data_IF_058482899094
#
_entry.id   IF_058482899094
#
_cell.length_a   1.000
_cell.length_b   1.000
_cell.length_c   1.000
_cell.angle_alpha   90.00
_cell.angle_beta   90.00
_cell.angle_gamma   90.00
#
_symmetry.space_group_name_H-M   'P 1'
#
loop_
_entity.id
_entity.type
_entity.pdbx_description
1 polymer ?
#
# COMPACT_ATOMS: atom_id res chain seq x y z
N UNK A 1 -19.04 16.19 -6.22
CA UNK A 1 -17.36 15.53 -5.99
C UNK A 1 -17.63 14.31 -5.82
N UNK A 2 -18.19 13.21 -5.78
CA UNK A 2 -18.24 11.38 -6.41
C UNK A 2 -18.70 11.13 -7.52
N UNK A 3 -18.37 12.09 -8.55
CA UNK A 3 -19.10 11.72 -9.79
C UNK A 3 -18.13 10.93 -11.00
N UNK A 4 -16.56 11.26 -9.96
CA UNK A 4 -15.86 10.50 -10.99
C UNK A 4 -15.36 9.11 -10.94
N UNK A 5 -16.25 8.36 -9.29
CA UNK A 5 -16.46 7.24 -9.04
C UNK A 5 -17.61 6.38 -10.22
N UNK A 6 -17.34 4.93 -10.41
CA UNK A 6 -18.00 4.43 -11.09
C UNK A 6 -19.22 4.40 -10.44
N UNK A 7 -20.49 3.80 -11.74
CA UNK A 7 -22.23 3.85 -11.89
C UNK A 7 -22.38 2.99 -10.77
N UNK A 8 -23.00 3.18 -9.84
CA UNK A 8 -23.68 1.51 -9.09
C UNK A 8 -24.32 0.65 -10.38
N UNK A 9 -25.08 1.24 -11.36
CA UNK A 9 -26.36 0.19 -11.90
C UNK A 9 -25.66 -0.42 -13.31
N UNK A 10 -23.86 -0.64 -13.03
CA UNK A 10 -23.45 -0.80 -14.31
C UNK A 10 -23.38 -2.55 -14.22
N UNK A 11 -23.63 -3.54 -14.77
CA UNK A 11 -23.07 -4.94 -14.70
C UNK A 11 -21.51 -4.71 -14.86
N UNK A 12 -21.03 -5.17 -13.95
CA UNK A 12 -19.25 -5.33 -13.83
C UNK A 12 -18.90 -6.93 -13.78
N UNK A 13 -17.95 -7.21 -14.42
CA UNK A 13 -17.46 -8.52 -14.58
C UNK A 13 -17.18 -9.17 -13.57
N UNK A 14 -17.60 -10.42 -13.09
CA UNK A 14 -17.33 -10.92 -11.41
C UNK A 14 -15.81 -11.58 -12.00
N UNK A 15 -15.18 -11.56 -10.84
CA UNK A 15 -13.35 -11.59 -10.82
C UNK A 15 -13.14 -12.66 -9.53
N UNK A 16 -13.54 -13.52 -9.97
CA UNK A 16 -12.70 -14.47 -8.68
C UNK A 16 -11.23 -14.48 -8.60
N UNK A 17 -10.67 -14.54 -9.24
CA UNK A 17 -8.96 -13.77 -9.35
C UNK A 17 -8.73 -12.46 -8.30
N UNK A 18 -8.99 -11.57 -8.38
CA UNK A 18 -9.23 -10.54 -8.04
C UNK A 18 -9.88 -10.54 -6.46
N UNK A 19 -10.90 -11.10 -5.91
CA UNK A 19 -11.41 -12.00 -4.40
C UNK A 19 -10.22 -12.58 -3.88
N UNK A 20 -9.61 -13.73 -4.57
CA UNK A 20 -8.77 -14.56 -4.05
C UNK A 20 -7.10 -13.78 -3.40
N UNK A 21 -6.40 -12.70 -4.56
CA UNK A 21 -5.51 -11.89 -4.35
C UNK A 21 -5.62 -11.00 -3.16
N UNK A 22 -7.06 -10.19 -3.00
CA UNK A 22 -7.59 -9.63 -1.73
C UNK A 22 -7.23 -10.32 -0.85
N UNK A 23 -8.11 -11.47 -0.69
CA UNK A 23 -8.13 -12.10 0.59
C UNK A 23 -7.37 -12.90 1.08
N UNK A 24 -6.27 -13.48 0.21
CA UNK A 24 -5.08 -14.15 0.59
C UNK A 24 -4.10 -13.25 0.99
N UNK A 25 -4.01 -11.86 0.72
CA UNK A 25 -3.02 -10.86 0.92
C UNK A 25 -3.20 -10.49 2.44
N UNK A 26 -4.85 -9.86 2.55
CA UNK A 26 -5.40 -9.91 4.08
C UNK A 26 -5.00 -10.83 4.83
N UNK A 27 -5.51 -12.04 4.68
CA UNK A 27 -4.74 -13.12 5.50
C UNK A 27 -3.65 -13.16 5.64
N UNK A 28 -2.51 -13.63 4.60
CA UNK A 28 -1.08 -13.79 5.01
C UNK A 28 -0.79 -12.71 5.65
N UNK A 29 -0.83 -11.37 4.99
CA UNK A 29 0.16 -10.14 5.77
C UNK A 29 -0.29 -10.49 7.40
N UNK A 30 -1.57 -10.32 7.58
CA UNK A 30 -2.19 -10.40 9.23
C UNK A 30 -1.10 -10.76 9.78
N UNK A 31 -1.56 -13.02 9.42
CA UNK A 31 -0.79 -13.94 9.81
C UNK A 31 1.06 -13.78 10.13
N UNK A 32 1.38 -13.07 8.77
CA UNK A 32 3.38 -12.88 8.92
C UNK A 32 3.03 -11.85 9.91
N UNK A 33 2.84 -11.09 10.09
CA UNK A 33 2.86 -9.53 11.31
C UNK A 33 2.74 -10.10 12.55
N UNK A 34 1.66 -10.58 13.01
CA UNK A 34 1.54 -11.66 14.31
C UNK A 34 2.66 -12.50 14.61
N UNK A 35 2.79 -13.42 13.90
CA UNK A 35 4.01 -14.61 13.84
C UNK A 35 5.76 -13.74 14.25
N UNK A 36 5.67 -12.32 13.15
CA UNK A 36 6.87 -11.78 13.58
C UNK A 36 6.68 -11.03 14.50
N UNK A 37 5.69 -9.77 15.34
CA UNK A 37 5.63 -9.93 16.32
C UNK A 37 6.31 -10.77 17.59
N UNK A 38 6.74 -11.93 17.22
CA UNK A 38 7.64 -12.70 18.56
C UNK A 38 8.38 -13.99 17.87
N UNK A 39 8.74 -13.71 16.48
CA UNK A 39 9.87 -14.11 15.72
C UNK A 39 11.07 -14.12 16.65
N UNK A 40 11.69 -15.23 16.07
CA UNK A 40 13.30 -14.95 15.94
C UNK A 40 13.57 -14.60 14.63
N UNK A 41 14.89 -13.29 14.77
CA UNK A 41 15.65 -13.15 13.34
C UNK A 41 15.87 -13.95 11.78
N UNK A 42 15.56 -15.13 12.51
CA UNK A 42 15.67 -16.25 11.49
C UNK A 42 14.38 -16.55 10.43
N UNK A 43 13.49 -16.93 11.68
CA UNK A 43 12.31 -17.04 11.51
C UNK A 43 11.61 -15.57 10.52
N UNK A 44 11.57 -14.12 10.95
CA UNK A 44 11.91 -13.03 9.91
C UNK A 44 12.54 -13.24 8.71
N UNK A 45 13.51 -13.88 8.57
CA UNK A 45 14.17 -14.01 7.32
C UNK A 45 13.21 -15.26 6.30
N UNK A 46 12.79 -16.03 7.35
CA UNK A 46 11.87 -16.98 6.43
C UNK A 46 10.91 -16.29 5.86
N UNK A 47 9.81 -15.66 6.68
CA UNK A 47 9.18 -14.84 6.40
C UNK A 47 9.19 -14.30 5.08
N UNK A 48 10.00 -13.16 4.80
CA UNK A 48 10.58 -12.75 3.97
C UNK A 48 10.80 -13.71 2.42
N UNK A 49 11.81 -14.96 2.46
CA UNK A 49 11.50 -16.02 1.56
C UNK A 49 10.16 -16.38 0.92
N UNK A 50 9.32 -16.62 1.99
CA UNK A 50 7.72 -16.76 2.10
C UNK A 50 6.63 -15.93 1.28
N UNK A 51 7.22 -14.27 1.76
CA UNK A 51 6.28 -13.66 1.11
C UNK A 51 6.89 -13.47 -0.65
N UNK A 52 8.28 -13.21 -1.08
CA UNK A 52 8.39 -13.58 -1.95
C UNK A 52 8.03 -14.47 -2.91
N UNK A 53 7.72 -15.56 -2.76
CA UNK A 53 7.25 -16.93 -3.33
C UNK A 53 5.82 -16.38 -3.71
N UNK A 54 5.25 -16.06 -2.52
CA UNK A 54 3.28 -15.67 -2.90
C UNK A 54 3.51 -14.51 -3.71
N UNK A 55 4.63 -13.61 -3.68
CA UNK A 55 3.94 -12.11 -4.43
C UNK A 55 4.05 -12.88 -5.71
N UNK A 56 5.27 -13.48 -6.05
CA UNK A 56 5.47 -14.04 -7.64
C UNK A 56 4.48 -14.91 -8.03
N UNK A 57 3.82 -16.01 -7.26
CA UNK A 57 2.48 -16.92 -7.28
C UNK A 57 0.99 -15.63 -7.83
N UNK A 58 1.49 -14.75 -7.15
CA UNK A 58 0.12 -13.55 -7.01
C UNK A 58 0.06 -13.15 -8.75
N UNK A 59 1.39 -12.99 -8.27
CA UNK A 59 1.81 -12.12 -10.40
C UNK A 59 1.14 -13.02 -11.45
N UNK A 60 1.40 -14.25 -11.36
CA UNK A 60 0.79 -14.93 -12.66
C UNK A 60 -0.47 -15.27 -12.64
N UNK A 61 -0.75 -14.82 -13.93
CA UNK A 61 -1.70 -14.38 -14.78
C UNK A 61 -1.88 -12.89 -14.29
N UNK A 62 -1.33 -12.00 -14.44
CA UNK A 62 -1.25 -10.65 -14.57
C UNK A 62 -0.71 -10.15 -15.76
N UNK A 63 -0.99 -9.29 -16.24
CA UNK A 63 -0.66 -8.63 -17.56
C UNK A 63 0.94 -7.82 -17.56
N UNK A 64 1.22 -7.61 -18.57
CA UNK A 64 2.95 -6.74 -18.20
C UNK A 64 2.84 -5.89 -17.49
N UNK A 65 1.85 -5.01 -17.64
CA UNK A 65 1.91 -3.12 -16.99
C UNK A 65 1.99 -3.19 -15.48
N UNK A 66 0.89 -4.44 -14.59
CA UNK A 66 0.09 -4.79 -13.73
C UNK A 66 1.81 -4.83 -12.73
N UNK A 67 2.14 -6.23 -13.71
CA UNK A 67 3.45 -6.35 -13.31
C UNK A 67 4.54 -5.70 -13.39
N UNK A 68 5.03 -4.62 -13.94
CA UNK A 68 5.64 -3.77 -14.20
C UNK A 68 5.36 -2.71 -13.01
N UNK A 69 3.96 -2.31 -12.87
CA UNK A 69 3.50 -1.57 -11.51
C UNK A 69 4.21 -2.14 -10.50
N UNK A 70 3.52 -3.46 -10.09
CA UNK A 70 4.27 -3.58 -8.61
C UNK A 70 6.02 -4.05 -9.01
N UNK A 71 6.91 -4.15 -9.97
CA UNK A 71 8.50 -3.89 -9.90
C UNK A 71 8.28 -2.48 -9.37
N UNK A 72 7.92 -1.62 -9.87
CA UNK A 72 8.04 0.12 -9.65
C UNK A 72 7.19 0.07 -7.98
N UNK A 73 6.50 -0.44 -7.83
CA UNK A 73 5.85 -0.05 -6.38
C UNK A 73 7.09 -0.68 -5.39
N UNK A 74 7.66 -1.54 -5.55
CA UNK A 74 8.56 -2.99 -4.68
C UNK A 74 9.56 -1.72 -4.29
N UNK A 75 10.05 -1.35 -5.57
CA UNK A 75 11.48 -0.47 -5.72
C UNK A 75 11.13 0.61 -4.86
N UNK A 76 10.34 1.41 -5.68
CA UNK A 76 10.10 2.78 -4.59
C UNK A 76 9.71 2.85 -3.19
N UNK A 77 8.98 1.74 -2.86
CA UNK A 77 8.33 1.80 -1.31
C UNK A 77 9.91 1.08 -0.54
N UNK A 78 10.33 0.06 -1.28
CA UNK A 78 11.73 -0.28 -0.87
C UNK A 78 12.33 1.03 -0.04
N UNK A 79 12.82 1.98 -0.87
CA UNK A 79 13.88 3.08 -1.08
C UNK A 79 12.89 3.82 0.16
N UNK A 80 12.06 4.20 0.07
CA UNK A 80 10.80 4.78 1.14
C UNK A 80 11.04 4.51 2.70
N UNK A 81 10.97 3.42 3.01
CA UNK A 81 10.98 2.28 3.86
C UNK A 81 12.55 2.40 4.76
N UNK A 82 13.58 2.31 3.45
CA UNK A 82 14.76 2.79 4.27
C UNK A 82 14.87 4.25 4.76
N UNK A 83 14.50 4.93 3.71
CA UNK A 83 14.56 6.62 3.98
C UNK A 83 13.38 6.57 5.64
N UNK A 84 12.59 6.42 5.86
CA UNK A 84 11.65 6.77 6.53
C UNK A 84 12.18 5.83 8.20
N UNK A 85 12.60 4.19 7.85
CA UNK A 85 12.53 3.67 8.87
C UNK A 85 13.82 4.11 9.59
N UNK A 86 15.06 3.62 8.44
CA UNK A 86 16.32 3.80 9.22
C UNK A 86 17.08 5.00 9.04
N UNK A 87 16.99 5.88 8.34
CA UNK A 87 17.70 7.29 7.97
C UNK A 87 16.43 7.97 8.72
N UNK A 88 15.26 8.32 8.45
CA UNK A 88 14.41 9.85 9.43
C UNK A 88 13.94 9.24 10.76
N UNK A 89 14.30 7.97 11.15
CA UNK A 89 13.22 7.27 12.28
C UNK A 89 12.07 7.42 12.85
N UNK A 90 11.43 7.67 11.16
CA UNK A 90 10.30 7.79 11.86
C UNK A 90 9.20 7.28 12.16
N UNK A 91 9.64 5.77 12.18
CA UNK A 91 9.25 4.24 13.06
C UNK A 91 10.38 3.78 13.44
N UNK A 92 10.23 2.75 13.58
CA UNK A 92 11.26 1.37 13.90
C UNK A 92 10.43 0.16 13.72
N UNK A 93 11.24 -0.98 12.87
CA UNK A 93 11.27 -2.04 13.13
C UNK A 93 11.72 -2.94 14.17
N UNK A 94 11.26 -3.73 14.99
CA UNK A 94 11.68 -4.79 16.00
C UNK A 94 13.46 -4.80 16.19
N UNK A 95 13.68 -5.39 15.13
CA UNK A 95 15.17 -5.48 15.11
C UNK A 95 16.07 -4.46 14.71
N UNK A 96 15.47 -3.20 14.00
CA UNK A 96 16.40 -2.06 13.81
C UNK A 96 16.70 -2.05 12.36
N UNK A 97 15.70 -3.20 11.74
CA UNK A 97 16.15 -3.28 10.04
C UNK A 97 14.53 -3.18 9.32
N UNK A 98 14.89 -3.24 7.87
CA UNK A 98 13.95 -3.26 6.96
C UNK A 98 13.68 -4.89 7.10
N UNK A 99 12.55 -5.22 7.42
CA UNK A 99 12.52 -6.68 6.98
C UNK A 99 12.40 -7.15 5.76
N UNK A 100 12.99 -8.35 5.37
CA UNK A 100 12.91 -8.72 4.22
C UNK A 100 11.61 -9.21 3.58
N UNK A 101 10.62 -9.15 3.88
CA UNK A 101 9.03 -9.68 3.74
C UNK A 101 8.92 -8.53 3.39
N UNK A 102 9.21 -7.37 3.65
CA UNK A 102 8.71 -5.20 3.35
C UNK A 102 8.67 -5.33 1.95
N UNK A 103 10.45 -5.61 1.24
CA UNK A 103 9.83 -5.13 -0.37
C UNK A 103 8.65 -6.14 -1.01
N UNK A 104 8.41 -7.29 -0.67
CA UNK A 104 7.55 -8.37 -1.60
C UNK A 104 6.48 -7.89 -0.69
N UNK A 105 6.37 -7.17 0.46
CA UNK A 105 4.47 -7.15 1.42
C UNK A 105 4.24 -5.96 0.77
N UNK A 106 5.14 -4.80 0.34
CA UNK A 106 4.61 -3.83 -0.74
C UNK A 106 3.96 -4.14 -2.10
N UNK A 107 4.59 -5.07 -3.05
CA UNK A 107 4.11 -5.73 -3.81
C UNK A 107 2.99 -6.66 -3.87
N UNK A 108 2.88 -6.98 -2.90
CA UNK A 108 1.49 -7.50 -2.59
C UNK A 108 0.05 -6.38 -2.17
N UNK A 109 0.83 -5.58 -1.62
CA UNK A 109 -0.62 -4.50 -1.20
C UNK A 109 -0.71 -4.19 -2.35
N UNK A 110 0.39 -3.06 -2.71
CA UNK A 110 0.20 -2.32 -4.40
C UNK A 110 -0.91 -3.69 -5.56
N UNK A 111 -0.70 -4.63 -5.69
CA UNK A 111 -1.81 -5.70 -6.33
C UNK A 111 -2.75 -5.98 -5.45
N UNK A 112 -2.98 -6.08 -4.45
CA UNK A 112 -4.64 -6.11 -3.76
C UNK A 112 -5.31 -4.48 -3.93
N UNK A 113 -4.83 -3.54 -3.60
CA UNK A 113 -5.50 -2.18 -4.03
C UNK A 113 -5.17 -2.16 -5.46
N UNK A 114 -5.23 -2.99 -6.67
CA UNK A 114 -5.51 -3.19 -7.86
C UNK A 114 -6.78 -3.93 -8.02
N UNK A 115 -6.43 -5.22 -7.55
CA UNK A 115 -7.41 -6.24 -7.60
C UNK A 115 -8.34 -5.83 -7.11
N UNK A 116 -8.91 -4.89 -5.32
CA UNK A 116 -9.75 -4.11 -4.89
C UNK A 116 -10.97 -3.11 -6.28
N UNK A 117 -9.67 -2.35 -6.79
CA UNK A 117 -9.99 -1.30 -7.71
C UNK A 117 -10.96 -1.79 -8.71
N UNK A 118 -11.07 -3.59 -9.77
CA UNK A 118 -11.44 -3.82 -10.62
C UNK A 118 -12.28 -5.34 -10.22
N UNK A 119 -12.86 -5.10 -8.80
CA UNK A 119 -13.28 -6.28 -8.15
C UNK A 119 -15.45 -5.80 -8.43
N UNK A 120 -15.95 -6.50 -8.57
CA UNK A 120 -16.94 -6.12 -8.96
C UNK A 120 -17.66 -5.41 -7.22
N UNK A 121 -17.42 -5.71 -6.22
CA UNK A 121 -18.28 -5.38 -4.76
C UNK A 121 -17.54 -4.28 -4.87
N UNK A 122 -16.53 -3.80 -5.10
CA UNK A 122 -15.94 -2.14 -5.00
C UNK A 122 -16.34 -1.13 -6.01
N UNK A 123 -16.52 -2.04 -7.09
CA UNK A 123 -16.97 -1.22 -8.97
C UNK A 123 -18.50 -0.55 -8.11
N UNK A 124 -19.36 -1.85 -7.64
CA UNK A 124 -20.76 -1.08 -7.40
C UNK A 124 -21.10 -0.31 -6.10
N UNK A 125 -20.07 -0.37 -5.26
CA UNK A 125 -20.40 -0.25 -4.05
C UNK A 125 -19.22 1.37 -3.82
N UNK A 126 -18.55 1.85 -4.70
CA UNK A 126 -17.33 2.63 -4.83
C UNK A 126 -17.44 4.00 -4.13
N UNK A 127 -18.98 4.57 -4.23
CA UNK A 127 -19.68 5.80 -3.75
C UNK A 127 -19.37 5.72 -1.96
N UNK A 128 -20.29 4.34 -1.86
CA UNK A 128 -20.24 4.04 -0.47
C UNK A 128 -19.34 3.87 0.68
N UNK A 129 -18.12 3.04 -0.28
CA UNK A 129 -17.47 2.77 0.48
C UNK A 129 -16.09 3.86 0.72
N UNK A 130 -15.95 5.02 -0.47
CA UNK A 130 -15.58 6.36 -0.26
C UNK A 130 -15.85 7.36 0.97
N UNK A 131 -17.09 6.89 0.88
CA UNK A 131 -18.00 7.83 1.96
C UNK A 131 -17.33 7.30 3.57
N UNK A 132 -17.75 6.25 3.54
CA UNK A 132 -17.34 5.31 4.79
C UNK A 132 -15.77 5.55 5.20
N UNK A 133 -14.73 5.82 4.32
CA UNK A 133 -13.63 5.78 3.78
C UNK A 133 -13.38 7.25 4.89
N UNK A 134 -13.62 8.42 4.46
CA UNK A 134 -13.56 9.61 4.65
C UNK A 134 -14.46 10.29 6.03
N UNK A 135 -15.51 9.19 6.33
CA UNK A 135 -15.97 9.44 7.56
C UNK A 135 -15.32 8.34 8.78
N UNK A 136 -15.02 7.52 8.49
CA UNK A 136 -13.97 6.50 9.97
C UNK A 136 -12.86 7.20 10.12
N UNK A 137 -11.97 7.15 8.53
CA UNK A 137 -10.56 8.27 8.74
C UNK A 137 -10.88 9.59 9.49
N UNK A 138 -11.38 10.24 9.06
CA UNK A 138 -11.87 11.57 9.93
C UNK A 138 -12.37 11.32 10.95
N UNK A 139 -12.82 10.88 11.15
CA UNK A 139 -13.16 10.08 12.90
C UNK A 139 -11.77 9.91 13.05
N UNK A 140 -11.58 9.28 13.27
CA UNK A 140 -9.81 8.57 13.48
C UNK A 140 -9.29 9.86 13.87
N UNK A 141 -9.13 10.57 12.56
CA UNK A 141 -8.33 11.89 12.58
C UNK A 141 -8.23 12.85 13.61
N UNK A 142 -9.65 12.98 13.26
CA UNK A 142 -10.06 13.98 14.59
C UNK A 142 -10.17 14.11 16.01
N UNK A 143 -10.14 12.58 16.63
CA UNK A 143 -9.70 11.99 17.25
C UNK A 143 -8.66 11.71 17.85
N UNK A 144 -7.64 11.51 17.12
CA UNK A 144 -6.26 11.57 16.89
C UNK A 144 -5.19 13.14 17.40
N UNK A 145 -6.33 14.14 16.85
CA UNK A 145 -6.12 15.53 17.27
C UNK A 145 -6.48 15.98 18.65
N UNK A 146 -7.41 15.31 18.71
CA UNK A 146 -8.63 16.34 20.05
C UNK A 146 -8.04 16.17 21.40
N UNK A 147 -6.81 16.18 21.44
CA UNK A 147 -5.92 15.70 23.09
C UNK A 147 -6.59 14.70 23.78
N UNK A 148 -7.39 13.60 23.30
CA UNK A 148 -7.92 12.82 24.43
C UNK A 148 -7.09 11.80 24.19
N UNK A 149 -6.82 11.21 23.21
CA UNK A 149 -5.39 10.12 23.38
C UNK A 149 -4.16 10.52 23.65
N UNK A 150 -3.59 9.88 24.73
CA UNK A 150 -2.19 9.80 24.87
C UNK A 150 -1.11 10.31 24.16
N UNK A 151 -1.07 9.89 23.29
CA UNK A 151 -0.36 9.97 21.89
C UNK A 151 -1.61 10.91 20.73
N UNK A 152 -1.27 11.85 20.50
CA UNK A 152 -1.63 12.68 19.52
C UNK A 152 -1.23 12.13 18.04
N UNK A 153 -1.77 12.87 17.30
CA UNK A 153 -2.03 12.40 15.85
C UNK A 153 -1.98 13.73 14.54
N UNK A 154 -1.09 14.15 15.03
CA UNK A 154 -0.98 15.46 13.82
C UNK A 154 -0.70 15.24 12.58
N UNK A 155 0.57 14.27 12.72
CA UNK A 155 0.67 13.60 11.07
C UNK A 155 -0.44 12.95 10.34
N UNK A 156 -0.71 11.77 11.09
CA UNK A 156 -2.14 11.34 10.73
C UNK A 156 -3.51 12.12 10.26
N UNK A 157 -3.46 13.11 11.02
CA UNK A 157 -4.52 14.05 10.30
C UNK A 157 -3.87 14.52 9.19
N UNK A 158 -2.75 15.32 8.80
CA UNK A 158 -2.36 16.16 7.91
C UNK A 158 -1.80 14.77 6.60
N UNK A 159 -1.77 13.48 6.76
CA UNK A 159 -2.03 12.77 5.57
C UNK A 159 -3.11 12.30 5.27
N UNK A 160 -4.15 12.26 6.29
CA UNK A 160 -5.34 11.68 5.82
C UNK A 160 -6.67 12.83 5.05
N UNK A 161 -5.36 14.31 4.99
CA UNK A 161 -6.14 16.12 4.38
C UNK A 161 -5.45 15.01 2.50
N UNK A 162 -4.27 14.59 2.72
CA UNK A 162 -3.83 14.29 1.31
C UNK A 162 -4.12 13.21 0.64
N UNK A 163 -5.13 12.45 1.65
CA UNK A 163 -5.14 11.10 1.25
C UNK A 163 -6.77 11.47 0.71
N UNK A 164 -6.93 12.30 1.30
CA UNK A 164 -8.86 13.00 0.99
C UNK A 164 -8.63 13.41 -0.76
N UNK A 165 -7.59 14.60 -0.88
CA UNK A 165 -7.13 15.13 -1.86
C UNK A 165 -6.53 14.32 -3.66
N UNK A 166 -6.04 13.04 -3.07
CA UNK A 166 -5.80 12.21 -3.57
C UNK A 166 -7.29 11.41 -4.15
N UNK A 167 -7.78 11.05 -3.07
CA UNK A 167 -9.45 10.42 -3.62
C UNK A 167 -10.00 11.05 -4.57
N UNK A 168 -10.07 12.50 -4.09
CA UNK A 168 -10.96 13.23 -5.19
C UNK A 168 -10.27 13.91 -6.36
N UNK A 169 -8.73 14.28 -6.02
CA UNK A 169 -8.04 14.83 -7.68
C UNK A 169 -6.77 14.05 -8.19
N UNK A 170 -6.62 12.68 -7.30
CA UNK A 170 -5.58 11.70 -8.05
C UNK A 170 -6.11 10.54 -9.70
N UNK A 171 -5.29 9.90 -10.04
CA UNK A 171 -5.18 9.42 -11.02
C UNK A 171 -6.26 8.40 -11.24
N UNK A 172 -5.79 7.68 -10.20
CA UNK A 172 -6.79 6.20 -9.50
C UNK A 172 -7.20 6.44 -8.58
N UNK A 173 -8.37 6.95 -8.77
CA UNK A 173 -9.20 7.02 -6.84
C UNK A 173 -9.75 5.92 -6.61
N UNK A 174 -10.07 4.68 -7.49
CA UNK A 174 -10.31 3.51 -6.78
C UNK A 174 -9.40 2.31 -6.41
N UNK A 175 -7.88 2.46 -6.89
CA UNK A 175 -6.84 2.29 -6.11
C UNK A 175 -6.28 2.48 -4.84
N UNK A 176 -6.47 4.17 -4.76
CA UNK A 176 -6.51 5.06 -3.54
C UNK A 176 -7.13 4.25 -2.95
N UNK A 177 -8.42 3.82 -3.05
CA UNK A 177 -9.22 3.56 -1.90
C UNK A 177 -9.50 2.41 -1.39
N UNK A 178 -8.48 0.83 -2.65
CA UNK A 178 -8.38 -0.01 -2.26
C UNK A 178 -7.14 -0.14 -0.97
N UNK A 179 -6.04 0.51 -1.72
CA UNK A 179 -5.14 0.94 -0.84
C UNK A 179 -5.71 1.26 0.56
N UNK A 180 -6.79 2.07 0.57
CA UNK A 180 -6.89 2.48 2.14
C UNK A 180 -7.22 0.92 3.39
N UNK A 181 -7.77 0.40 2.62
CA UNK A 181 -8.46 -0.85 3.08
C UNK A 181 -7.43 -1.83 3.36
N UNK A 182 -6.23 -2.01 2.67
CA UNK A 182 -5.13 -3.06 2.70
C UNK A 182 -4.18 -2.32 3.49
N UNK A 183 -3.82 -1.01 4.03
CA UNK A 183 -2.35 -0.62 4.49
C UNK A 183 -3.02 -0.33 5.99
N UNK A 184 -4.72 0.36 6.16
CA UNK A 184 -5.10 0.65 7.22
C UNK A 184 -5.29 -0.95 8.09
N UNK A 185 -4.97 -1.79 7.51
CA UNK A 185 -5.32 -3.18 8.28
C UNK A 185 -4.15 -3.74 8.50
N UNK A 186 -3.07 -3.62 7.28
CA UNK A 186 -1.62 -4.15 7.89
C UNK A 186 -0.86 -3.11 9.18
N UNK A 187 -1.79 -1.86 9.46
CA UNK A 187 -0.90 -1.00 9.95
C UNK A 187 -1.38 -1.33 11.53
N UNK A 188 -2.53 -1.38 11.46
CA UNK A 188 -3.06 -1.52 13.02
C UNK A 188 -2.52 -3.19 13.55
N UNK A 189 -2.65 -4.20 12.37
CA UNK A 189 -2.10 -5.51 12.99
C UNK A 189 -0.74 -5.52 12.97
N UNK A 190 0.35 -4.71 12.87
CA UNK A 190 1.98 -4.50 12.87
C UNK A 190 2.12 -3.88 14.02
N UNK A 191 1.31 -2.54 14.66
CA UNK A 191 1.38 -1.92 15.29
C UNK A 191 1.01 -2.67 16.49
N UNK A 192 -0.18 -3.17 16.75
CA UNK A 192 -0.40 -4.12 17.55
C UNK A 192 0.18 -5.58 17.71
N UNK A 193 0.66 -5.56 17.08
CA UNK A 193 1.53 -6.51 16.77
C UNK A 193 3.18 -6.51 17.55
N UNK A 194 3.61 -5.38 17.43
CA UNK A 194 4.86 -5.03 17.87
C UNK A 194 6.31 -5.10 17.00
N UNK A 195 5.50 -5.76 15.49
CA UNK A 195 6.48 -5.56 14.58
C UNK A 195 7.31 -4.21 13.79
N UNK A 196 6.26 -3.49 14.19
CA UNK A 196 6.94 -2.06 14.09
C UNK A 196 6.31 -0.95 14.89
N UNK A 197 7.07 0.07 15.50
CA UNK A 197 6.43 1.33 16.11
C UNK A 197 6.97 2.68 16.12
N UNK A 198 5.66 3.53 15.57
CA UNK A 198 5.70 4.69 15.39
C UNK A 198 6.69 5.63 16.09
N UNK A 199 7.48 6.49 15.58
CA UNK A 199 7.63 7.72 16.85
C UNK A 199 7.15 8.75 17.12
N UNK A 200 6.98 8.99 18.03
CA UNK A 200 5.28 9.61 19.25
C UNK A 200 5.58 11.02 18.65
N UNK A 201 6.95 11.94 18.39
CA UNK A 201 7.10 12.80 17.88
C UNK A 201 7.76 12.89 16.48
N UNK A 202 6.94 13.04 15.12
CA UNK A 202 7.74 13.31 13.73
C UNK A 202 9.40 13.72 13.80
N UNK A 203 10.24 13.28 13.05
CA UNK A 203 11.44 14.06 13.35
C UNK A 203 11.60 15.39 12.62
N UNK A 204 10.93 15.57 11.32
CA UNK A 204 11.35 16.46 10.98
C UNK A 204 10.55 17.63 10.89
N UNK A 205 9.51 17.74 11.28
CA UNK A 205 8.30 19.01 11.43
C UNK A 205 8.14 19.10 13.09
N UNK A 206 8.36 17.73 13.90
CA UNK A 206 8.45 17.26 15.21
C UNK A 206 6.70 17.92 16.01
N UNK A 207 5.91 16.83 14.74
CA UNK A 207 4.15 16.69 15.27
C UNK A 207 4.12 15.73 15.79
N UNK A 208 2.94 15.56 16.82
CA UNK A 208 2.63 14.12 17.39
C UNK A 208 2.26 13.19 16.35
N UNK A 209 3.14 11.83 16.49
CA UNK A 209 2.39 11.33 15.41
C UNK A 209 1.63 9.68 16.08
N UNK A 210 0.62 9.61 15.69
CA UNK A 210 0.22 8.15 16.26
C UNK A 210 0.55 6.77 15.79
N UNK A 211 0.16 5.93 16.64
CA UNK A 211 0.75 4.51 16.18
C UNK A 211 0.05 3.28 15.97
N UNK A 212 -1.28 3.24 14.97
CA UNK A 212 -0.18 3.75 13.99
C UNK A 212 -0.79 4.85 13.00
N UNK A 213 -0.40 6.22 12.53
CA UNK A 213 -0.68 7.37 11.86
C UNK A 213 -2.44 7.36 11.15
N UNK A 214 -3.17 7.79 11.11
CA UNK A 214 -4.39 7.76 11.17
C UNK A 214 -4.61 7.83 9.54
N UNK A 215 -3.84 8.87 8.77
CA UNK A 215 -3.76 9.08 7.74
C UNK A 215 -2.73 8.62 6.82
N UNK A 216 -2.20 6.96 7.13
CA UNK A 216 -1.14 6.48 6.81
C UNK A 216 -0.83 6.24 5.02
N UNK A 217 -2.48 5.83 4.88
CA UNK A 217 -2.80 5.33 3.32
C UNK A 217 -2.48 6.15 2.78
N UNK A 218 -2.26 8.08 3.01
CA UNK A 218 -1.27 8.86 1.88
C UNK A 218 -0.22 8.73 1.32
N UNK A 219 0.73 7.54 1.68
CA UNK A 219 2.05 7.16 1.36
C UNK A 219 1.86 6.12 0.50
N UNK A 220 0.71 5.02 0.43
CA UNK A 220 0.64 4.54 -0.26
C UNK A 220 -0.08 4.92 -1.69
N UNK A 221 -0.82 6.50 -1.53
CA UNK A 221 -1.11 7.04 -2.49
C UNK A 221 -0.28 7.65 -3.41
N UNK A 222 1.01 7.89 -2.82
CA UNK A 222 2.07 7.90 -3.47
C UNK A 222 2.98 6.72 -4.00
N UNK A 223 3.09 5.78 -3.52
CA UNK A 223 3.51 4.56 -4.29
C UNK A 223 2.73 3.83 -5.34
N UNK A 224 1.55 4.22 -5.42
CA UNK A 224 0.48 3.79 -6.43
C UNK A 224 0.29 5.13 -7.51
N UNK A 225 0.73 6.01 -7.27
CA UNK A 225 0.87 7.19 -8.32
C UNK A 225 2.45 7.13 -8.91
N UNK A 226 3.34 6.92 -8.80
CA UNK A 226 4.48 6.32 -9.41
C UNK A 226 4.72 5.20 -9.86
N UNK A 227 3.96 4.23 -9.51
CA UNK A 227 4.02 2.71 -9.80
C UNK A 227 3.17 2.57 -11.11
N UNK A 228 1.77 3.38 -10.92
CA UNK A 228 0.96 3.52 -12.37
C UNK A 228 1.60 4.49 -13.59
N UNK A 229 2.46 5.75 -12.75
CA UNK A 229 2.88 6.91 -13.53
C UNK A 229 4.14 6.46 -14.66
N UNK A 230 5.20 5.31 -13.86
CA UNK A 230 6.04 4.91 -14.39
C UNK A 230 6.33 3.74 -15.12
N UNK A 231 5.45 2.72 -14.50
CA UNK A 231 5.47 1.47 -15.45
C UNK A 231 5.39 1.87 -17.00
N UNK A 232 4.40 2.10 -17.85
CA UNK A 232 4.35 2.41 -19.10
C UNK A 232 5.23 2.34 -19.99
N UNK A 233 6.22 4.01 -18.86
CA UNK A 233 7.54 4.44 -19.57
C UNK A 233 8.62 3.34 -19.44
N UNK A 234 8.68 2.70 -18.79
CA UNK A 234 9.59 1.53 -18.40
C UNK A 234 9.30 0.97 -19.68
N UNK A 235 8.21 0.21 -19.54
CA UNK A 235 7.93 -0.52 -20.95
C UNK A 235 7.89 -0.02 -22.39
N UNK A 236 7.43 1.02 -22.17
CA UNK A 236 7.93 1.49 -23.29
C UNK A 236 9.92 1.48 -23.93
N UNK A 237 10.41 1.67 -23.00
CA UNK A 237 11.59 1.86 -23.42
C UNK A 237 12.48 0.30 -23.21
N UNK A 238 12.26 -0.39 -22.40
CA UNK A 238 12.41 -1.92 -22.77
C UNK A 238 11.92 -2.18 -24.16
N UNK A 239 10.56 -1.63 -24.77
CA UNK A 239 10.47 -1.95 -26.19
C UNK A 239 11.42 -1.84 -26.98
N UNK A 240 11.22 0.02 -27.25
CA UNK A 240 12.22 0.50 -27.68
C UNK A 240 14.02 -0.39 -27.90
N UNK A 241 14.36 -0.66 -26.94
CA UNK A 241 15.63 -1.29 -26.93
C UNK A 241 16.07 -2.70 -26.98
N UNK A 242 14.64 -3.39 -26.98
CA UNK A 242 14.16 -4.80 -27.30
C UNK A 242 14.45 -4.90 -29.36
N UNK A 243 13.31 -3.90 -29.91
CA UNK A 243 13.37 -3.15 -31.05
C UNK A 243 14.78 -2.57 -31.77
N UNK A 244 15.69 -2.12 -31.68
CA UNK A 244 17.17 -1.49 -31.81
C UNK A 244 18.07 -2.69 -31.72
N UNK A 245 17.72 -3.65 -30.24
CA UNK A 245 18.63 -4.76 -30.38
C UNK A 245 18.66 -6.12 -32.18
N UNK A 246 17.11 -6.29 -32.12
CA UNK A 246 16.91 -6.89 -32.73
C UNK A 246 17.42 -6.06 -34.47
N UNK A 247 16.80 -5.15 -34.62
CA UNK A 247 17.66 -4.38 -35.88
C UNK A 247 18.90 -4.38 -36.33
N UNK A 248 20.12 -3.90 -34.98
CA UNK A 248 21.07 -3.64 -35.15
C UNK A 248 22.15 -5.11 -35.27
N UNK A 249 21.84 -6.34 -34.52
CA UNK A 249 22.66 -7.38 -34.12
C UNK A 249 22.03 -8.90 -34.79
N UNK A 250 20.50 -8.90 -35.34
CA UNK A 250 19.78 -9.29 -35.95
C UNK A 250 19.27 -9.46 -37.45
N UNK A 251 20.71 -9.44 -38.26
CA UNK A 251 20.67 -9.04 -39.66
C UNK A 251 21.19 -10.67 -40.37
#
# INVERSE_FOLDING_TARGET
>A
MLSHFPKPNIDYPHRNRDYFIAGFTFFCVGVSLVIDGSASKEMQNLLGVIAWIFLFGLLIGENKEVRMQVVVAVAFATAGEHFASIYMEGYTYRFGNVPLYVPPGHGMVYLTAVALSRSRFFLINARKLAVLVIAAGGLWSLWGISGIPEQGDQVGAFLFCIFVICLFKGRSPMVYLGAFFICTWLEIVGTAAGTWKWASIEPVFNWTQGNPPSGVAAWYCLVDAVAIGFAPKILNGLQKMNSWYKTSFIK
#
